data_IF_162602296515
#
_entry.id   IF_162602296515
#
_cell.length_a   1.000
_cell.length_b   1.000
_cell.length_c   1.000
_cell.angle_alpha   90.00
_cell.angle_beta   90.00
_cell.angle_gamma   90.00
#
_symmetry.space_group_name_H-M   'P 1'
#
loop_
_entity.id
_entity.type
_entity.pdbx_description
1 polymer ?
#
# COMPACT_ATOMS: atom_id res chain seq x y z
N UNK A 1 39.24 49.02 37.50
CA UNK A 1 37.67 48.66 36.92
C UNK A 1 38.04 47.51 35.53
N UNK A 2 38.01 46.27 36.10
CA UNK A 2 37.72 45.86 34.37
C UNK A 2 36.13 45.39 34.28
N UNK A 3 35.48 45.57 33.20
CA UNK A 3 34.26 45.45 32.35
C UNK A 3 34.57 43.86 31.94
N UNK A 4 34.20 42.84 32.98
CA UNK A 4 34.08 41.44 32.70
C UNK A 4 32.34 41.61 31.35
N UNK A 5 32.45 41.69 30.04
CA UNK A 5 31.50 41.19 28.93
C UNK A 5 30.98 39.96 28.55
N UNK A 6 30.08 39.19 29.67
CA UNK A 6 29.80 38.15 29.23
C UNK A 6 28.94 37.80 28.45
N UNK A 7 29.48 37.34 27.38
CA UNK A 7 29.04 37.60 26.09
C UNK A 7 27.86 35.81 25.91
N UNK A 8 26.23 35.87 26.42
CA UNK A 8 25.34 35.03 25.95
C UNK A 8 25.22 34.43 24.44
N UNK A 9 25.79 33.37 24.44
CA UNK A 9 26.01 32.67 23.28
C UNK A 9 24.23 31.91 23.17
N UNK A 10 23.30 32.52 22.35
CA UNK A 10 22.09 32.51 21.92
C UNK A 10 22.22 30.83 21.19
N UNK A 11 21.96 29.85 21.66
CA UNK A 11 21.74 28.64 21.19
C UNK A 11 20.28 28.47 20.20
N UNK A 12 20.21 29.08 19.52
CA UNK A 12 19.10 29.03 18.84
C UNK A 12 19.13 27.34 18.01
N UNK A 13 17.99 26.41 18.77
CA UNK A 13 17.61 24.91 18.66
C UNK A 13 17.04 25.27 17.61
N UNK A 14 17.40 24.51 16.46
CA UNK A 14 16.92 25.05 15.27
C UNK A 14 15.33 23.98 15.29
N UNK A 15 14.47 24.23 15.19
CA UNK A 15 12.94 23.42 15.12
C UNK A 15 13.40 22.44 13.71
N UNK A 16 13.86 21.27 13.50
CA UNK A 16 13.20 20.98 12.68
C UNK A 16 12.15 20.77 11.91
N UNK A 17 12.30 20.59 10.72
CA UNK A 17 10.94 20.17 9.78
C UNK A 17 9.62 19.55 10.50
N UNK A 18 8.81 19.31 10.75
CA UNK A 18 7.99 18.52 11.04
C UNK A 18 7.97 16.87 9.77
N UNK A 19 7.98 15.87 10.58
CA UNK A 19 8.15 15.01 9.95
C UNK A 19 6.94 14.52 9.04
N UNK A 20 6.84 14.76 8.00
CA UNK A 20 5.25 14.20 7.46
C UNK A 20 5.21 12.67 6.95
N UNK A 21 4.89 12.35 7.88
CA UNK A 21 4.38 10.90 8.39
C UNK A 21 4.04 9.81 6.69
N UNK A 22 2.79 10.69 6.13
CA UNK A 22 1.78 10.26 5.07
C UNK A 22 2.88 10.46 3.91
N UNK A 23 4.32 10.95 3.76
CA UNK A 23 4.83 10.58 2.31
C UNK A 23 6.07 9.67 2.63
N UNK A 24 6.26 9.49 4.04
CA UNK A 24 7.50 8.54 4.49
C UNK A 24 6.95 6.75 3.79
N UNK A 25 7.76 6.26 2.88
CA UNK A 25 7.44 5.46 2.44
C UNK A 25 8.90 4.45 2.94
N UNK A 26 8.27 3.66 2.67
CA UNK A 26 9.90 2.12 3.09
C UNK A 26 9.27 0.85 2.53
N UNK A 27 9.95 -0.29 2.02
CA UNK A 27 9.94 -1.66 1.88
C UNK A 27 10.43 -2.35 2.37
N UNK A 28 9.65 -3.18 3.01
CA UNK A 28 10.10 -3.99 4.21
C UNK A 28 11.07 -5.87 3.32
N UNK A 29 11.68 -6.16 4.08
CA UNK A 29 12.63 -7.25 3.84
C UNK A 29 11.89 -7.93 3.27
N UNK A 30 10.50 -8.29 3.13
CA UNK A 30 9.27 -9.60 2.77
C UNK A 30 8.48 -8.46 1.67
N UNK A 31 9.06 -7.21 1.03
CA UNK A 31 8.70 -6.52 -0.15
C UNK A 31 7.47 -5.83 -0.37
N UNK A 32 6.85 -5.53 1.30
CA UNK A 32 5.61 -5.15 1.55
C UNK A 32 5.62 -3.43 1.18
N UNK A 33 4.92 -2.60 1.41
CA UNK A 33 5.00 -1.43 1.97
C UNK A 33 4.59 -0.70 2.73
N UNK A 34 5.64 0.20 3.64
CA UNK A 34 5.18 0.59 4.98
C UNK A 34 4.86 2.39 4.45
N UNK A 35 3.58 2.74 4.69
CA UNK A 35 3.45 4.13 4.91
C UNK A 35 3.58 4.69 6.20
N UNK A 36 4.22 5.83 6.79
CA UNK A 36 4.21 6.17 7.98
C UNK A 36 5.61 6.20 9.07
N UNK A 37 5.72 6.43 10.14
CA UNK A 37 6.65 5.80 11.23
C UNK A 37 6.76 4.91 11.03
N UNK A 38 8.07 4.07 10.63
CA UNK A 38 8.60 2.98 10.65
C UNK A 38 8.78 2.86 12.27
N UNK A 39 8.88 3.43 13.01
CA UNK A 39 9.45 3.36 14.51
C UNK A 39 8.26 3.09 15.40
N UNK A 40 6.74 3.32 15.04
CA UNK A 40 5.30 3.47 15.51
C UNK A 40 4.99 1.80 16.30
N UNK A 41 4.45 2.24 17.62
CA UNK A 41 4.61 1.41 18.27
C UNK A 41 3.19 0.14 17.88
N UNK A 42 2.50 0.95 17.18
CA UNK A 42 1.48 0.25 16.29
C UNK A 42 1.75 0.15 14.81
N UNK A 43 1.34 -1.62 14.22
CA UNK A 43 1.49 -1.79 12.86
C UNK A 43 0.44 -2.08 12.65
N UNK A 44 -0.46 -1.39 11.51
CA UNK A 44 -1.56 -2.08 10.67
C UNK A 44 -1.38 -2.85 9.47
N UNK A 45 -1.39 -4.07 9.24
CA UNK A 45 -1.36 -4.75 8.03
C UNK A 45 -2.84 -4.99 7.33
N UNK A 46 -2.77 -4.74 6.41
CA UNK A 46 -3.67 -4.80 5.23
C UNK A 46 -3.30 -6.31 4.12
N UNK A 47 -3.52 -7.18 4.50
CA UNK A 47 -4.05 -7.93 3.17
C UNK A 47 -4.26 -7.53 2.08
N UNK A 48 -4.19 -7.28 0.86
CA UNK A 48 -5.21 -6.68 0.18
C UNK A 48 -5.22 -7.18 -1.15
N UNK A 49 -5.93 -7.38 -1.84
CA UNK A 49 -6.10 -7.42 -3.82
C UNK A 49 -6.52 -6.41 -4.40
N UNK A 50 -6.28 -5.84 -5.35
CA UNK A 50 -6.53 -5.20 -6.59
C UNK A 50 -7.74 -5.28 -7.31
N UNK A 51 -8.45 -6.76 -7.03
CA UNK A 51 -9.77 -7.01 -7.69
C UNK A 51 -10.60 -7.47 -6.51
N UNK A 52 -9.94 -7.08 -5.41
CA UNK A 52 -11.44 -6.98 -4.22
C UNK A 52 -12.12 -6.06 -4.01
N UNK A 53 -13.65 -5.73 -4.16
CA UNK A 53 -14.36 -4.80 -4.19
C UNK A 53 -14.49 -3.96 -2.47
N UNK A 54 -14.12 -4.90 -1.36
CA UNK A 54 -14.36 -4.34 -0.50
C UNK A 54 -12.39 -3.73 0.28
N UNK A 55 -11.52 -4.50 -0.68
CA UNK A 55 -10.44 -3.40 -0.59
C UNK A 55 -10.54 -2.44 -1.20
N UNK A 56 -11.15 -1.68 -2.36
CA UNK A 56 -11.57 -0.55 -3.45
C UNK A 56 -12.30 0.18 -2.03
N UNK A 57 -13.21 -0.31 -1.15
CA UNK A 57 -14.25 0.27 -1.09
C UNK A 57 -13.43 1.08 0.65
N UNK A 58 -12.44 -0.24 1.08
CA UNK A 58 -11.90 0.66 2.36
C UNK A 58 -10.62 1.64 1.91
N UNK A 59 -9.98 1.04 0.49
CA UNK A 59 -9.15 2.58 0.12
C UNK A 59 -9.48 3.74 -0.26
N UNK A 60 -11.02 3.65 -0.17
CA UNK A 60 -11.60 4.93 -0.56
C UNK A 60 -12.09 5.60 0.53
N UNK A 61 -12.64 5.12 1.41
CA UNK A 61 -13.22 5.58 2.64
C UNK A 61 -12.43 5.40 4.18
N UNK A 62 -11.90 4.15 4.28
CA UNK A 62 -10.87 3.42 5.13
C UNK A 62 -9.46 4.39 5.44
N UNK A 63 -8.61 4.49 4.26
CA UNK A 63 -7.67 4.88 4.04
C UNK A 63 -7.46 6.15 4.39
N UNK A 64 -8.08 7.24 4.08
CA UNK A 64 -7.78 8.62 4.19
C UNK A 64 -8.07 8.99 5.94
N UNK A 65 -8.89 8.30 6.33
CA UNK A 65 -9.28 8.34 7.89
C UNK A 65 -8.19 7.66 8.47
N UNK A 66 -7.51 6.67 8.01
CA UNK A 66 -6.45 6.23 8.73
C UNK A 66 -5.30 6.97 8.79
N UNK A 67 -5.30 7.29 7.17
CA UNK A 67 -3.89 8.47 7.06
C UNK A 67 -3.77 9.45 7.82
N UNK A 68 -4.94 10.14 7.42
CA UNK A 68 -5.54 11.79 8.73
C UNK A 68 -5.33 11.30 10.21
N UNK A 69 -5.38 10.64 10.69
CA UNK A 69 -5.73 10.61 12.18
C UNK A 69 -4.59 10.10 13.15
N UNK A 70 -4.04 8.73 11.94
CA UNK A 70 -3.34 8.41 12.88
C UNK A 70 -1.44 7.96 12.05
N UNK A 71 -2.18 7.66 10.85
CA UNK A 71 -0.50 7.96 9.94
C UNK A 71 0.47 9.11 10.40
N UNK A 72 -0.67 10.13 9.62
CA UNK A 72 0.26 11.88 10.26
C UNK A 72 1.25 12.04 11.45
N UNK A 73 0.03 11.39 12.17
CA UNK A 73 0.67 11.90 13.77
C UNK A 73 1.70 11.01 13.98
N UNK A 74 2.17 9.87 13.10
CA UNK A 74 3.32 8.68 13.13
C UNK A 74 2.49 7.71 14.68
N UNK A 75 1.75 7.18 14.98
CA UNK A 75 1.03 6.55 16.19
C UNK A 75 0.89 5.28 15.06
N UNK A 76 0.49 5.18 13.88
CA UNK A 76 0.11 3.86 13.53
C UNK A 76 1.10 4.05 12.07
N UNK A 77 1.93 2.90 11.92
CA UNK A 77 2.70 2.27 10.39
C UNK A 77 1.57 1.21 9.71
N UNK A 78 0.92 2.47 8.67
CA UNK A 78 -0.19 1.28 7.68
C UNK A 78 1.10 0.29 6.63
N UNK A 79 0.90 -0.98 6.90
CA UNK A 79 1.86 -1.87 5.69
C UNK A 79 0.76 -2.43 5.04
N UNK A 80 0.88 -2.60 3.66
CA UNK A 80 -0.14 -3.02 2.58
C UNK A 80 0.88 -4.16 1.97
N UNK A 81 0.25 -5.56 1.90
CA UNK A 81 0.46 -6.85 1.41
C UNK A 81 -0.33 -7.29 0.80
N UNK A 82 0.13 -7.74 -0.46
CA UNK A 82 -0.81 -8.30 -1.84
C UNK A 82 -1.04 -9.47 -1.49
N UNK A 83 -2.38 -10.10 -1.72
CA UNK A 83 -2.51 -11.70 -0.94
C UNK A 83 -3.76 -11.45 -2.67
N UNK A 84 -2.85 -12.10 -3.50
CA UNK A 84 -3.30 -11.78 -5.25
C UNK A 84 -4.79 -13.11 -5.25
N UNK A 85 -5.65 -12.60 -6.16
CA UNK A 85 -6.53 -13.57 -6.54
C UNK A 85 -6.74 -13.69 -7.67
N UNK A 86 -6.53 -13.18 -8.77
CA UNK A 86 -6.14 -13.06 -10.27
C UNK A 86 -5.48 -12.95 -11.04
N UNK A 87 -5.50 -13.30 -12.47
CA UNK A 87 -3.94 -12.37 -13.35
C UNK A 87 -4.18 -10.97 -12.97
N UNK A 88 -5.47 -10.39 -12.86
CA UNK A 88 -5.62 -8.84 -13.43
C UNK A 88 -4.90 -8.70 -11.77
N UNK A 89 -5.23 -9.27 -10.35
CA UNK A 89 -4.63 -8.58 -9.36
C UNK A 89 -3.48 -8.64 -9.29
N UNK A 90 -2.94 -9.89 -10.14
CA UNK A 90 -1.47 -10.10 -9.98
C UNK A 90 -0.68 -8.42 -10.93
N UNK A 91 -0.98 -8.58 -12.10
CA UNK A 91 -0.98 -7.49 -12.82
C UNK A 91 -0.68 -6.38 -12.36
N UNK A 92 -1.82 -5.49 -11.39
CA UNK A 92 -1.61 -4.41 -11.15
C UNK A 92 -0.80 -4.42 -9.59
N UNK A 93 -0.63 -5.82 -8.64
CA UNK A 93 0.49 -5.49 -7.98
C UNK A 93 1.30 -5.13 -8.66
N UNK A 94 1.87 -6.08 -9.25
CA UNK A 94 3.34 -5.15 -10.43
C UNK A 94 3.22 -3.91 -10.54
N UNK A 95 2.34 -3.64 -11.36
CA UNK A 95 2.19 -2.15 -12.02
C UNK A 95 2.29 -1.27 -11.05
N UNK A 96 1.85 -1.32 -9.59
CA UNK A 96 1.57 0.09 -8.69
C UNK A 96 3.23 -0.41 -8.40
N UNK A 97 4.02 -1.18 -7.98
CA UNK A 97 5.65 -1.31 -7.86
C UNK A 97 6.23 -1.14 -8.50
N UNK A 98 6.00 -0.86 -9.43
CA UNK A 98 7.13 -0.48 -10.92
C UNK A 98 7.31 0.67 -10.76
N UNK A 99 8.74 1.22 -10.65
CA UNK A 99 8.99 1.95 -9.67
C UNK A 99 9.73 2.55 -8.80
N UNK A 100 10.20 3.46 -8.64
CA UNK A 100 10.72 4.06 -6.78
C UNK A 100 9.40 4.24 -5.79
N UNK A 101 9.97 4.04 -4.64
CA UNK A 101 9.03 3.30 -3.43
C UNK A 101 8.17 4.25 -3.10
N UNK A 102 8.50 5.68 -3.47
CA UNK A 102 7.70 6.17 -3.17
C UNK A 102 6.38 6.74 -4.31
N UNK A 103 6.40 5.96 -5.28
CA UNK A 103 5.46 6.70 -6.02
C UNK A 103 4.13 5.36 -5.72
N UNK A 104 4.60 4.38 -5.11
CA UNK A 104 3.48 2.93 -4.49
C UNK A 104 2.13 3.79 -3.70
N UNK A 105 2.17 4.58 -2.95
CA UNK A 105 1.00 4.94 -2.55
C UNK A 105 0.14 5.91 -3.49
N UNK A 106 0.82 6.98 -4.75
CA UNK A 106 -0.23 7.28 -5.12
C UNK A 106 -0.35 6.07 -6.32
N UNK A 107 0.21 5.36 -6.53
CA UNK A 107 -0.10 4.22 -8.05
C UNK A 107 -1.24 3.62 -7.46
N UNK A 108 -0.99 2.66 -6.10
CA UNK A 108 -1.99 2.00 -5.85
C UNK A 108 -3.30 2.61 -5.15
N UNK A 109 -3.04 4.35 -5.15
CA UNK A 109 -4.57 4.47 -4.94
C UNK A 109 -5.13 4.94 -6.25
N UNK A 110 -4.45 5.21 -7.42
CA UNK A 110 -4.94 4.84 -8.53
C UNK A 110 -5.61 4.12 -9.59
N UNK A 111 -5.08 2.76 -9.11
CA UNK A 111 -5.84 1.68 -9.42
C UNK A 111 -6.52 0.98 -8.82
N UNK A 112 -6.84 1.42 -7.56
CA UNK A 112 -8.34 1.31 -6.84
C UNK A 112 -9.15 2.63 -7.18
N UNK A 113 -9.04 3.32 -7.63
CA UNK A 113 -9.63 4.37 -7.92
C UNK A 113 -10.65 3.96 -9.64
N UNK A 114 -9.55 3.03 -10.13
CA UNK A 114 -10.14 2.75 -11.17
C UNK A 114 -10.62 1.23 -11.46
N UNK A 115 -10.72 0.79 -10.63
CA UNK A 115 -11.10 -0.76 -10.05
C UNK A 115 -12.07 -0.89 -10.88
N UNK A 116 -13.31 -0.05 -11.45
CA UNK A 116 -14.48 -0.68 -11.53
C UNK A 116 -14.37 -0.63 -13.52
N UNK A 117 -13.52 0.38 -13.90
CA UNK A 117 -13.41 0.27 -15.09
C UNK A 117 -12.63 -1.00 -15.68
N UNK A 118 -11.52 -1.00 -14.93
CA UNK A 118 -10.68 -1.84 -14.94
C UNK A 118 -11.27 -3.65 -15.09
N UNK A 119 -12.09 -3.99 -13.98
CA UNK A 119 -13.09 -5.21 -14.25
C UNK A 119 -14.14 -5.41 -15.31
N UNK A 120 -14.49 -4.27 -16.11
CA UNK A 120 -15.30 -3.72 -16.67
C UNK A 120 -14.66 -4.66 -18.16
N UNK A 121 -13.75 -3.93 -17.90
CA UNK A 121 -12.75 -4.30 -19.46
C UNK A 121 -12.20 -5.53 -19.39
N UNK A 122 -11.79 -6.45 -18.01
CA UNK A 122 -10.97 -7.11 -18.43
C UNK A 122 -12.61 -8.41 -18.08
N UNK A 123 -13.12 -8.20 -17.97
CA UNK A 123 -14.41 -9.22 -18.45
C UNK A 123 -15.01 -10.05 -19.67
N UNK A 124 -14.31 -9.29 -20.33
CA UNK A 124 -14.22 -9.51 -21.98
C UNK A 124 -12.43 -9.78 -22.27
N UNK A 125 -11.51 -10.22 -21.98
CA UNK A 125 -10.37 -10.28 -21.96
C UNK A 125 -9.95 -11.81 -22.57
N UNK A 126 -10.10 -11.89 -23.76
CA UNK A 126 -9.55 -13.11 -24.05
C UNK A 126 -7.95 -13.30 -24.16
N UNK A 127 -7.13 -13.81 -23.72
CA UNK A 127 -5.61 -14.31 -24.12
C UNK A 127 -5.02 -14.87 -25.39
N UNK A 128 -6.05 -15.34 -25.82
CA UNK A 128 -5.69 -15.98 -27.02
C UNK A 128 -4.44 -16.59 -27.52
N UNK A 129 -3.91 -16.34 -27.86
CA UNK A 129 -2.23 -16.43 -28.49
C UNK A 129 -1.31 -16.97 -27.33
N UNK A 130 -1.57 -15.50 -26.37
CA UNK A 130 -0.85 -15.37 -25.33
C UNK A 130 -0.67 -15.85 -24.12
N UNK A 131 -1.76 -17.23 -24.18
CA UNK A 131 -2.38 -17.70 -22.87
C UNK A 131 -1.62 -18.87 -22.44
N UNK A 132 -0.60 -19.11 -23.49
CA UNK A 132 1.13 -19.88 -22.84
C UNK A 132 2.15 -19.23 -22.57
N UNK A 133 2.16 -18.05 -22.43
CA UNK A 133 2.99 -17.13 -22.06
C UNK A 133 2.25 -16.23 -21.03
N UNK A 134 2.79 -16.44 -19.60
CA UNK A 134 2.49 -15.61 -18.73
C UNK A 134 2.78 -14.28 -18.44
N UNK A 135 3.83 -13.81 -19.36
CA UNK A 135 4.10 -12.57 -19.67
C UNK A 135 3.65 -12.15 -20.46
N UNK A 136 3.06 -12.76 -21.77
CA UNK A 136 2.27 -11.93 -22.76
C UNK A 136 1.05 -11.45 -22.51
N UNK A 137 0.99 -12.97 -21.92
CA UNK A 137 -0.96 -12.87 -21.07
C UNK A 137 -0.57 -11.08 -20.10
N UNK A 138 0.14 -11.15 -19.47
CA UNK A 138 0.11 -9.81 -18.16
C UNK A 138 0.06 -8.52 -18.91
N UNK A 139 0.69 -8.23 -20.12
CA UNK A 139 0.97 -7.19 -21.08
C UNK A 139 -0.48 -7.24 -21.75
N UNK A 140 -0.73 -8.00 -22.74
CA UNK A 140 -1.97 -8.12 -23.16
C UNK A 140 -3.75 -7.82 -22.37
N UNK A 141 -3.24 -7.94 -21.03
CA UNK A 141 -4.74 -8.25 -20.21
C UNK A 141 -4.19 -6.67 -19.57
N UNK A 142 -2.94 -5.60 -19.51
CA UNK A 142 -2.72 -4.39 -18.93
C UNK A 142 -3.11 -3.00 -20.19
N UNK A 143 -2.69 -4.00 -21.44
CA UNK A 143 -3.26 -3.09 -22.39
C UNK A 143 -4.93 -3.10 -22.64
N UNK A 144 -5.19 -3.80 -23.00
CA UNK A 144 -6.86 -4.48 -22.81
C UNK A 144 -7.79 -3.33 -21.32
N UNK A 145 -7.17 -3.94 -19.92
CA UNK A 145 -7.96 -2.98 -19.48
C UNK A 145 -7.51 -2.05 -19.16
N UNK A 146 -6.46 -1.33 -19.98
CA UNK A 146 -6.11 0.48 -19.74
C UNK A 146 -5.36 0.64 -18.50
N UNK A 147 -4.30 -0.55 -17.98
CA UNK A 147 -3.70 -0.51 -16.47
C UNK A 147 -2.53 0.05 -17.23
N UNK A 148 -2.19 -0.19 -18.53
CA UNK A 148 -0.95 0.74 -18.84
C UNK A 148 -1.22 2.21 -19.51
N UNK A 149 -1.68 2.67 -19.74
CA UNK A 149 -2.41 4.05 -19.84
C UNK A 149 -2.32 4.35 -18.64
N UNK A 150 -2.88 3.76 -17.49
CA UNK A 150 -3.18 4.36 -15.98
C UNK A 150 -1.68 5.13 -15.31
N UNK A 151 -0.77 3.62 -15.30
CA UNK A 151 0.77 3.74 -14.99
C UNK A 151 1.53 5.06 -16.16
N UNK A 152 1.27 4.66 -17.40
CA UNK A 152 1.92 5.54 -17.61
C UNK A 152 1.74 7.72 -17.41
N UNK A 153 0.55 7.42 -17.24
CA UNK A 153 -0.24 8.64 -16.82
C UNK A 153 0.62 9.06 -15.42
N UNK A 154 0.60 7.78 -14.27
CA UNK A 154 1.65 7.89 -13.26
C UNK A 154 2.97 8.26 -13.61
N UNK A 155 3.71 8.28 -14.77
CA UNK A 155 5.14 8.55 -15.07
C UNK A 155 5.90 6.94 -15.14
N UNK A 156 4.71 5.93 -15.51
CA UNK A 156 5.93 4.25 -15.43
C UNK A 156 5.50 4.28 -16.83
N UNK A 157 6.91 4.74 -17.56
CA UNK A 157 6.94 4.27 -19.42
C UNK A 157 6.13 2.87 -19.16
N UNK A 158 4.99 2.63 -20.42
CA UNK A 158 5.22 1.19 -21.11
C UNK A 158 6.26 0.21 -21.26
N UNK A 159 7.44 0.42 -21.70
CA UNK A 159 8.82 -0.16 -21.51
C UNK A 159 9.26 -0.75 -20.48
N UNK A 160 8.94 0.55 -19.03
CA UNK A 160 9.25 0.12 -17.97
C UNK A 160 8.34 -0.78 -17.50
N UNK A 161 7.24 -0.62 -17.33
CA UNK A 161 6.17 -1.89 -17.14
C UNK A 161 6.03 -3.10 -17.84
N UNK A 162 6.63 -3.49 -18.94
CA UNK A 162 6.82 -4.18 -19.99
C UNK A 162 8.32 -5.28 -19.13
N UNK A 163 9.22 -4.37 -18.83
CA UNK A 163 10.48 -5.13 -17.74
C UNK A 163 10.04 -5.23 -16.32
N UNK A 164 9.11 -4.88 -16.28
CA UNK A 164 8.33 -4.94 -14.46
C UNK A 164 7.77 -6.75 -14.61
N UNK A 165 6.55 -6.79 -15.35
CA UNK A 165 6.29 -7.93 -16.15
C UNK A 165 7.09 -8.98 -16.16
N UNK A 166 7.70 -8.95 -16.82
CA UNK A 166 9.11 -9.98 -17.03
C UNK A 166 10.25 -9.93 -16.28
N UNK A 167 9.70 -9.28 -14.96
CA UNK A 167 10.78 -9.69 -13.76
C UNK A 167 10.45 -10.14 -12.96
N UNK A 168 11.49 -11.56 -12.60
CA UNK A 168 11.03 -12.17 -11.74
C UNK A 168 10.89 -12.10 -10.37
N UNK A 169 12.18 -11.19 -10.31
CA UNK A 169 12.44 -9.93 -8.30
C UNK A 169 11.96 -9.28 -8.43
N UNK A 170 10.72 -8.70 -9.45
CA UNK A 170 9.70 -7.85 -9.20
C UNK A 170 8.22 -8.83 -8.89
N UNK A 171 8.21 -9.63 -9.01
CA UNK A 171 6.82 -10.68 -8.73
C UNK A 171 7.27 -11.66 -7.52
N UNK A 172 8.44 -12.20 -6.96
CA UNK A 172 8.73 -12.95 -6.33
C UNK A 172 8.42 -12.65 -5.58
N UNK A 173 8.31 -10.94 -4.65
CA UNK A 173 7.49 -11.29 -3.15
C UNK A 173 6.29 -10.81 -3.35
N UNK A 174 5.96 -10.62 -4.40
CA UNK A 174 4.22 -10.57 -4.23
C UNK A 174 3.43 -12.19 -4.30
N UNK A 175 4.57 -13.01 -4.95
CA UNK A 175 3.90 -14.49 -4.76
C UNK A 175 4.28 -14.65 -3.41
N UNK A 176 5.47 -14.45 -2.90
CA UNK A 176 5.52 -14.53 -1.60
C UNK A 176 4.55 -14.51 -0.59
N UNK A 177 4.42 -12.83 -0.81
CA UNK A 177 2.77 -12.48 0.39
C UNK A 177 1.88 -13.15 0.08
N UNK A 178 1.57 -13.27 -1.32
CA UNK A 178 0.14 -14.13 -1.48
C UNK A 178 0.15 -15.53 -0.35
N UNK A 179 1.14 -16.12 -1.15
CA UNK A 179 1.66 -17.29 0.03
C UNK A 179 1.54 -17.40 0.99
N UNK A 180 2.17 -16.60 1.78
CA UNK A 180 1.77 -15.95 3.36
C UNK A 180 0.18 -16.02 3.70
N UNK A 181 -0.54 -14.90 2.63
CA UNK A 181 -1.75 -14.65 2.93
C UNK A 181 -2.98 -16.31 3.15
N UNK A 182 -2.55 -16.66 2.17
CA UNK A 182 -3.70 -18.14 1.74
C UNK A 182 -3.25 -18.80 2.26
N UNK A 183 -1.62 -19.26 2.13
CA UNK A 183 -1.54 -20.93 3.33
C UNK A 183 -0.67 -20.78 3.86
N UNK A 184 -0.03 -19.63 4.57
CA UNK A 184 0.33 -19.85 6.34
C UNK A 184 -0.78 -18.88 7.44
N UNK A 185 -1.00 -17.98 6.78
CA UNK A 185 -2.05 -17.11 7.69
C UNK A 185 -3.39 -17.31 7.28
N UNK A 186 -3.52 -18.33 6.53
CA UNK A 186 -5.05 -18.72 6.03
C UNK A 186 -6.32 -17.61 6.37
N UNK A 187 -5.84 -16.49 5.27
CA UNK A 187 -6.87 -15.22 6.06
C UNK A 187 -7.84 -15.63 4.73
N UNK A 188 -9.27 -15.58 5.52
CA UNK A 188 -10.72 -15.97 5.41
C UNK A 188 -11.57 -15.21 4.37
N UNK A 189 -10.30 -14.36 3.58
CA UNK A 189 -10.82 -13.40 2.52
C UNK A 189 -9.77 -12.16 2.41
N UNK A 190 -10.40 -11.25 1.10
CA UNK A 190 -9.80 -9.85 1.74
C UNK A 190 -10.72 -8.72 1.19
N UNK A 191 -10.37 -7.28 2.25
CA UNK A 191 -9.30 -7.08 2.95
C UNK A 191 -9.12 -7.99 4.49
N UNK A 192 -7.99 -8.50 5.07
CA UNK A 192 -7.63 -9.12 6.14
C UNK A 192 -6.34 -7.75 6.96
N UNK A 193 -6.97 -7.84 8.48
CA UNK A 193 -6.27 -7.19 8.90
C UNK A 193 -5.71 -7.61 10.39
N UNK A 194 -4.46 -7.06 10.18
CA UNK A 194 -3.80 -7.32 11.70
C UNK A 194 -2.98 -6.45 12.20
N UNK A 195 -3.31 -6.21 13.86
CA UNK A 195 -2.66 -5.26 14.65
C UNK A 195 -1.55 -6.01 15.05
N UNK A 196 -0.07 -5.29 14.81
CA UNK A 196 1.38 -5.87 15.82
C UNK A 196 1.39 -7.55 15.56
N UNK A 197 1.17 -8.11 14.16
CA UNK A 197 0.94 -9.69 13.93
C UNK A 197 -0.49 -10.14 14.04
N UNK A 198 -1.26 -9.93 15.04
CA UNK A 198 -2.81 -10.42 15.49
C UNK A 198 -3.43 -10.26 14.72
N UNK A 199 -4.58 -11.42 14.27
CA UNK A 199 -5.49 -10.82 13.12
C UNK A 199 -6.56 -10.93 14.03
N UNK A 200 -7.34 -9.59 13.58
CA UNK A 200 -8.75 -9.15 13.91
C UNK A 200 -9.71 -9.32 12.75
N UNK A 201 -10.41 -9.46 13.26
CA UNK A 201 -12.24 -9.53 12.60
C UNK A 201 -12.82 -8.59 12.69
N UNK A 202 -12.13 -7.85 11.40
CA UNK A 202 -12.68 -6.51 11.13
C UNK A 202 -12.36 -6.40 9.63
N UNK A 203 -13.07 -5.74 9.00
CA UNK A 203 -12.67 -5.33 7.24
C UNK A 203 -13.44 -4.45 6.74
N UNK A 204 -13.94 -2.91 7.97
CA UNK A 204 -14.40 -1.95 7.62
C UNK A 204 -13.51 -0.81 8.83
N UNK A 205 -13.61 0.20 8.30
CA UNK A 205 -12.75 1.57 9.05
C UNK A 205 -13.48 1.60 10.43
N UNK A 206 -14.50 1.21 10.67
CA UNK A 206 -15.62 1.90 11.76
C UNK A 206 -15.22 0.39 12.53
N UNK A 207 -14.83 -0.43 12.16
CA UNK A 207 -14.54 -1.72 13.07
C UNK A 207 -13.24 -1.96 13.65
N UNK A 208 -12.21 -1.48 12.29
CA UNK A 208 -11.16 -1.07 12.77
C UNK A 208 -10.36 -0.55 13.58
N UNK A 209 -11.41 0.97 13.65
CA UNK A 209 -10.51 1.65 14.40
C UNK A 209 -10.89 1.79 16.09
N UNK A 210 -11.60 1.64 16.31
CA UNK A 210 -11.74 0.90 17.75
C UNK A 210 -10.68 0.25 18.35
N UNK A 211 -10.33 -0.93 17.51
CA UNK A 211 -8.88 -1.83 17.21
C UNK A 211 -7.56 -1.46 17.82
N UNK A 212 -7.38 -0.48 16.95
CA UNK A 212 -6.65 0.75 16.43
C UNK A 212 -6.21 1.47 18.12
N UNK A 213 -7.52 2.12 18.54
CA UNK A 213 -7.53 2.69 19.70
C UNK A 213 -7.21 2.10 20.75
N UNK A 214 -7.77 0.42 21.13
CA UNK A 214 -7.20 0.03 21.96
C UNK A 214 -5.78 -0.35 22.09
N UNK A 215 -5.54 -0.77 20.45
CA UNK A 215 -3.81 -1.34 20.62
C UNK A 215 -2.73 0.54 20.81
N UNK A 216 -3.72 1.34 20.66
CA UNK A 216 -2.56 2.66 20.98
C UNK A 216 -2.78 3.10 22.42
N UNK A 217 -3.81 2.36 23.06
CA UNK A 217 -4.52 2.75 24.29
C UNK A 217 -5.05 4.27 24.73
N UNK A 218 -5.37 4.77 23.82
CA UNK A 218 -6.15 5.96 23.42
C UNK A 218 -7.84 5.60 24.25
N UNK A 219 -8.12 6.60 24.84
CA UNK A 219 -9.65 6.73 25.52
C UNK A 219 -10.67 6.75 24.36
N UNK A 220 -11.55 5.60 24.84
CA UNK A 220 -12.72 5.90 23.90
C UNK A 220 -13.00 7.36 23.73
N UNK A 221 -13.56 7.28 22.35
CA UNK A 221 -14.04 8.51 21.66
C UNK A 221 -15.32 9.07 22.19
N UNK A 222 -15.61 10.01 22.78
CA UNK A 222 -16.62 10.37 23.03
C UNK A 222 -17.99 10.37 21.86
N UNK A 223 -19.08 10.05 22.14
CA UNK A 223 -19.84 9.62 21.12
C UNK A 223 -21.08 11.23 21.21
#
# INVERSE_FOLDING_TARGET
>A
MRLILTLLALLSLGAGKPIEWTKSVSRTPVGSYVIGNPAAKVRLVEFMSYTCPHCGHFAAAGTPALMRTYVARGLVAFEIRNAVRDPLDLAAAIATRCGPAKSFPGNHEAVFAAQADLFRKAAGFDPGPTAKDPVAGMKALSQTTGLTTLMAERGVAPAALNACFASKAAQAPIIAMTNDAWNTRKIPGTPAFFINGNAIEANTWEAIEPRLRDALKLKPKAG
#
